data_IF_307603026400
#
_entry.id   IF_307603026400
#
_cell.length_a   1.000
_cell.length_b   1.000
_cell.length_c   1.000
_cell.angle_alpha   90.00
_cell.angle_beta   90.00
_cell.angle_gamma   90.00
#
_symmetry.space_group_name_H-M   'P 1'
#
loop_
_entity.id
_entity.type
_entity.pdbx_description
1 polymer ?
#
# COMPACT_ATOMS: atom_id res chain seq x y z
N UNK A 1 -14.88 12.24 -8.27
CA UNK A 1 -13.77 13.28 -8.58
C UNK A 1 -12.74 13.27 -7.85
N UNK A 2 -11.83 12.11 -7.62
CA UNK A 2 -10.59 12.25 -6.57
C UNK A 2 -9.43 12.88 -7.27
N UNK A 3 -9.04 13.95 -6.45
CA UNK A 3 -7.98 14.93 -6.71
C UNK A 3 -6.90 14.12 -6.26
N UNK A 4 -5.32 14.77 -6.77
CA UNK A 4 -4.28 13.87 -6.10
C UNK A 4 -4.37 14.20 -4.50
N UNK A 5 -3.73 13.47 -3.98
CA UNK A 5 -3.07 12.97 -2.42
C UNK A 5 -2.11 14.18 -2.39
N UNK A 6 -2.33 15.11 -1.59
CA UNK A 6 -1.02 16.19 -0.98
C UNK A 6 0.50 15.13 -0.67
N UNK A 7 1.82 15.69 -1.33
CA UNK A 7 2.60 14.26 -0.87
C UNK A 7 2.73 13.85 0.86
N UNK A 8 2.82 15.32 1.44
CA UNK A 8 3.46 15.42 2.86
C UNK A 8 2.05 14.96 3.97
N UNK A 9 0.51 14.84 3.12
CA UNK A 9 -0.11 14.45 3.84
C UNK A 9 -0.19 12.59 3.65
N UNK A 10 0.27 12.05 2.88
CA UNK A 10 0.73 10.90 2.43
C UNK A 10 2.21 10.20 3.41
N UNK A 11 3.46 10.90 3.51
CA UNK A 11 3.79 10.62 3.74
C UNK A 11 3.55 10.68 5.66
N UNK A 12 3.14 11.41 6.08
CA UNK A 12 3.00 11.04 7.41
C UNK A 12 1.25 10.33 7.36
N UNK A 13 0.95 10.30 6.89
CA UNK A 13 0.28 9.37 7.37
C UNK A 13 0.71 7.30 7.02
N UNK A 14 1.74 7.42 6.41
CA UNK A 14 1.89 6.19 6.12
C UNK A 14 3.06 5.83 7.16
N UNK A 15 3.67 6.64 7.92
CA UNK A 15 4.55 6.74 8.79
C UNK A 15 3.94 6.71 9.93
N UNK A 16 2.30 6.93 10.12
CA UNK A 16 1.54 6.91 11.39
C UNK A 16 1.33 5.28 11.13
N UNK A 17 0.60 4.88 9.89
CA UNK A 17 0.44 3.75 9.99
C UNK A 17 1.79 2.51 10.01
N UNK A 18 2.92 2.85 10.53
CA UNK A 18 3.92 1.99 10.89
C UNK A 18 4.96 1.52 9.81
N UNK A 19 4.55 2.29 8.10
CA UNK A 19 5.42 2.02 7.43
C UNK A 19 7.09 2.62 7.53
N UNK A 20 7.90 2.12 7.01
CA UNK A 20 9.07 2.62 7.08
C UNK A 20 9.75 2.66 5.71
N UNK A 21 10.34 4.05 5.21
CA UNK A 21 10.71 4.36 3.94
C UNK A 21 12.18 3.56 4.15
N UNK A 22 12.49 2.90 2.72
CA UNK A 22 13.66 1.34 2.79
C UNK A 22 14.04 1.65 1.35
N UNK A 23 14.14 0.29 1.05
CA UNK A 23 15.20 -0.24 -0.24
C UNK A 23 14.44 0.46 -1.48
N UNK A 24 14.21 0.48 -3.21
CA UNK A 24 13.87 1.40 -3.94
C UNK A 24 13.16 2.52 -3.72
N UNK A 25 13.50 3.46 -2.57
CA UNK A 25 12.76 4.59 -2.64
C UNK A 25 11.49 4.82 -2.15
N UNK A 26 10.89 3.43 -1.74
CA UNK A 26 10.14 3.31 -1.45
C UNK A 26 9.17 3.04 -0.15
N UNK A 27 8.43 3.11 0.75
CA UNK A 27 7.65 2.30 1.69
C UNK A 27 7.26 1.02 1.86
N UNK A 28 7.92 0.43 3.35
CA UNK A 28 7.66 -1.02 3.42
C UNK A 28 6.96 -1.09 4.96
N UNK A 29 5.91 -1.81 5.15
CA UNK A 29 5.33 -2.66 6.24
C UNK A 29 6.32 -3.73 6.66
N UNK A 30 7.05 -3.77 7.66
CA UNK A 30 7.47 -4.97 8.24
C UNK A 30 6.56 -5.68 9.61
N UNK A 31 6.99 -6.83 10.02
CA UNK A 31 6.59 -7.58 11.11
C UNK A 31 7.24 -7.33 12.03
N UNK A 32 7.49 -7.75 13.31
CA UNK A 32 7.67 -7.46 14.58
C UNK A 32 9.01 -8.03 14.61
N UNK A 33 9.49 -8.95 13.54
CA UNK A 33 11.04 -9.53 13.21
C UNK A 33 11.60 -8.83 12.53
N UNK A 34 11.35 -7.68 11.62
CA UNK A 34 11.85 -6.72 10.76
C UNK A 34 12.02 -7.46 9.48
N UNK A 35 10.67 -8.29 8.91
CA UNK A 35 10.90 -9.07 7.54
C UNK A 35 9.62 -8.03 7.07
N UNK A 36 10.00 -7.67 5.45
CA UNK A 36 8.99 -6.90 5.06
C UNK A 36 8.14 -7.74 4.62
N UNK A 37 6.61 -6.93 4.95
CA UNK A 37 5.04 -8.08 4.75
C UNK A 37 4.40 -7.93 3.00
N UNK A 38 4.58 -6.09 2.99
CA UNK A 38 3.94 -5.61 2.02
C UNK A 38 4.87 -4.24 1.85
N UNK A 39 4.64 -3.78 0.61
CA UNK A 39 5.27 -2.51 0.34
C UNK A 39 4.05 -1.76 -0.44
N UNK A 40 4.36 -0.05 -0.03
CA UNK A 40 3.64 1.17 -0.55
C UNK A 40 4.53 1.80 -1.83
N UNK A 41 4.25 1.87 -3.17
CA UNK A 41 4.88 3.00 -3.81
C UNK A 41 3.76 3.59 -4.39
N UNK A 42 4.55 4.47 -5.10
CA UNK A 42 3.74 6.00 -5.83
C UNK A 42 3.03 4.99 -7.10
N UNK A 43 1.71 5.30 -7.62
CA UNK A 43 1.48 4.89 -8.86
C UNK A 43 1.64 5.49 -9.76
N UNK A 44 2.80 6.82 -9.48
CA UNK A 44 3.13 7.57 -10.50
C UNK A 44 4.20 6.93 -10.78
N UNK A 45 4.74 6.84 -12.66
CA UNK A 45 6.69 6.81 -12.73
C UNK A 45 7.35 8.09 -12.22
N UNK A 46 8.25 8.13 -11.52
CA UNK A 46 9.24 6.53 -11.63
C UNK A 46 8.38 5.32 -10.62
N UNK A 47 7.60 5.57 -9.68
CA UNK A 47 7.19 4.36 -7.90
C UNK A 47 7.55 5.14 -7.20
N UNK A 48 8.57 6.04 -6.81
CA UNK A 48 9.22 6.33 -5.66
C UNK A 48 8.64 7.28 -5.15
N UNK A 49 9.19 7.75 -3.95
CA UNK A 49 8.78 9.14 -2.93
C UNK A 49 10.17 10.03 -2.94
N UNK A 50 10.21 11.07 -2.95
CA UNK A 50 11.20 11.96 -3.31
C UNK A 50 11.02 13.04 -1.49
N UNK A 51 11.53 12.29 -0.71
CA UNK A 51 11.31 12.72 0.96
C UNK A 51 12.21 14.22 0.67
N UNK A 52 13.45 14.40 0.02
CA UNK A 52 13.42 15.97 0.15
C UNK A 52 12.28 17.03 -0.96
N UNK A 53 11.62 16.28 -1.26
CA UNK A 53 10.26 17.34 -1.50
C UNK A 53 9.35 17.19 -1.59
N UNK A 54 8.90 16.79 -0.49
CA UNK A 54 7.14 15.97 -0.12
C UNK A 54 6.09 17.62 0.26
N UNK A 55 6.68 18.61 0.09
CA UNK A 55 5.70 19.62 0.30
C UNK A 55 5.57 20.02 -0.94
N UNK A 56 6.08 19.40 -2.14
CA UNK A 56 5.71 20.22 -3.36
C UNK A 56 5.25 19.02 -4.72
N UNK A 57 5.01 17.85 -3.94
CA UNK A 57 4.40 16.81 -5.22
C UNK A 57 3.35 16.46 -4.71
N UNK A 58 2.46 15.94 -5.49
CA UNK A 58 1.35 15.13 -5.01
C UNK A 58 0.76 13.96 -5.67
N UNK A 59 0.68 13.21 -5.63
CA UNK A 59 0.18 12.05 -5.76
C UNK A 59 -1.85 11.31 -6.35
N UNK A 60 -2.18 11.18 -7.65
CA UNK A 60 -3.45 10.43 -7.83
C UNK A 60 -3.26 9.37 -7.22
N UNK A 61 -2.26 8.49 -6.99
CA UNK A 61 -2.48 6.76 -7.14
C UNK A 61 -1.32 6.50 -6.19
N UNK A 62 -1.59 5.26 -5.18
CA UNK A 62 -0.76 4.81 -4.28
C UNK A 62 -0.93 2.97 -4.91
N UNK A 63 -0.41 2.32 -4.94
CA UNK A 63 -0.13 1.21 -4.83
C UNK A 63 0.55 0.12 -3.74
N UNK A 64 -0.09 -0.69 -2.73
CA UNK A 64 0.11 -1.97 -2.12
C UNK A 64 0.25 -2.71 -2.75
N UNK A 65 1.62 -3.76 -2.71
CA UNK A 65 1.68 -4.51 -3.28
C UNK A 65 2.59 -6.04 -2.44
N UNK A 66 2.26 -7.05 -2.31
CA UNK A 66 3.05 -8.46 -1.41
C UNK A 66 4.01 -8.73 -2.54
N UNK A 67 5.35 -9.61 -2.19
CA UNK A 67 5.77 -10.34 -2.87
C UNK A 67 5.54 -11.82 -2.28
N UNK A 68 4.93 -12.74 -3.34
CA UNK A 68 4.62 -14.17 -2.57
C UNK A 68 5.84 -15.12 -3.47
N UNK A 69 6.80 -16.11 -2.60
CA UNK A 69 5.51 -16.33 -1.25
C UNK A 69 6.69 -16.02 0.28
N UNK A 70 5.66 -15.33 0.75
CA UNK A 70 6.52 -14.67 2.20
C UNK A 70 7.14 -15.69 3.35
N UNK A 71 8.28 -15.03 3.55
CA UNK A 71 8.95 -16.47 4.62
C UNK A 71 7.79 -16.38 5.68
N UNK A 72 7.15 -15.29 6.34
CA UNK A 72 6.36 -15.58 7.29
C UNK A 72 4.70 -16.33 7.42
N UNK A 73 4.56 -16.98 8.50
CA UNK A 73 3.89 -18.41 8.38
C UNK A 73 2.47 -17.91 8.27
N UNK A 74 1.65 -16.90 7.62
CA UNK A 74 0.56 -16.56 7.28
C UNK A 74 0.21 -15.52 6.19
N UNK A 75 0.31 -16.36 4.68
CA UNK A 75 0.41 -14.85 3.75
C UNK A 75 -1.68 -14.45 3.53
N UNK A 76 -2.12 -15.05 4.05
CA UNK A 76 -3.72 -14.83 4.26
C UNK A 76 -3.71 -13.96 5.19
N UNK A 77 -3.20 -13.72 6.47
CA UNK A 77 -3.31 -13.02 7.46
C UNK A 77 -2.84 -11.60 7.00
N UNK A 78 -1.66 -11.39 5.95
CA UNK A 78 -0.96 -10.66 5.61
C UNK A 78 -1.66 -9.66 4.41
N UNK A 79 -2.32 -10.64 3.63
CA UNK A 79 -3.32 -9.81 2.54
C UNK A 79 -4.62 -9.52 3.49
N UNK A 80 -5.39 -9.89 4.51
CA UNK A 80 -6.42 -9.35 5.31
C UNK A 80 -5.95 -8.26 5.99
N UNK A 81 -4.62 -7.80 6.11
CA UNK A 81 -3.83 -6.85 7.00
C UNK A 81 -3.70 -5.64 6.22
N UNK A 82 -3.24 -6.01 4.98
CA UNK A 82 -3.02 -4.97 3.70
C UNK A 82 -3.80 -3.92 3.15
N UNK A 83 -5.22 -5.13 3.61
CA UNK A 83 -6.77 -4.47 2.54
C UNK A 83 -7.31 -3.82 3.51
N UNK A 84 -7.32 -3.78 5.13
CA UNK A 84 -7.47 -3.16 6.11
C UNK A 84 -6.58 -1.86 6.15
N UNK A 85 -5.46 -1.76 5.70
CA UNK A 85 -4.56 -0.43 5.81
C UNK A 85 -5.36 0.45 4.68
N UNK A 86 -5.26 -0.68 3.22
CA UNK A 86 -5.61 0.29 1.87
C UNK A 86 -6.98 0.96 2.14
N UNK A 87 -7.70 0.16 2.82
CA UNK A 87 -9.20 0.74 3.53
C UNK A 87 -8.97 1.96 4.27
N UNK A 88 -8.49 1.98 5.69
CA UNK A 88 -7.88 3.04 6.17
C UNK A 88 -7.30 4.07 5.63
N UNK A 89 -6.15 3.89 4.95
CA UNK A 89 -6.18 5.05 4.22
C UNK A 89 -6.27 5.47 3.09
N UNK A 90 -7.39 5.10 2.19
CA UNK A 90 -8.60 5.29 1.58
C UNK A 90 -9.67 6.48 2.41
N UNK A 91 -10.24 6.35 3.88
CA UNK A 91 -10.83 6.88 4.06
C UNK A 91 -10.11 8.04 4.92
N UNK A 92 -8.92 8.27 5.30
CA UNK A 92 -8.25 9.55 5.95
C UNK A 92 -8.01 9.93 4.45
N UNK A 93 -7.39 9.51 3.82
CA UNK A 93 -7.01 10.71 2.07
C UNK A 93 -7.91 10.94 1.18
N UNK A 94 -9.48 10.45 1.65
CA UNK A 94 -10.51 10.40 0.93
C UNK A 94 -10.51 9.87 -0.37
N UNK A 95 -9.92 9.25 -0.30
CA UNK A 95 -9.42 7.91 -1.89
C UNK A 95 -10.47 6.85 -2.10
N UNK A 96 -10.39 6.07 -3.27
CA UNK A 96 -11.09 4.94 -3.32
C UNK A 96 -10.26 3.62 -2.99
N UNK A 97 -10.33 2.63 -2.64
CA UNK A 97 -9.44 1.64 -2.92
C UNK A 97 -9.72 0.48 -4.12
N UNK A 98 -8.87 0.62 -5.20
CA UNK A 98 -9.13 -0.37 -6.13
C UNK A 98 -8.20 -2.09 -5.99
N UNK A 99 -8.56 -2.73 -7.19
CA UNK A 99 -7.99 -3.89 -7.19
C UNK A 99 -6.80 -3.57 -8.38
N UNK A 100 -6.40 -5.08 -8.84
CA UNK A 100 -5.63 -4.93 -10.03
C UNK A 100 -5.74 -4.60 -11.17
N UNK A 101 -7.33 -4.95 -11.24
CA UNK A 101 -7.82 -4.76 -12.64
C UNK A 101 -8.17 -2.96 -12.18
N UNK A 102 -7.99 -2.13 -11.20
CA UNK A 102 -8.62 -0.98 -11.36
C UNK A 102 -9.91 -0.79 -10.97
N UNK A 103 -10.44 -1.35 -10.85
CA UNK A 103 -11.89 -1.62 -10.21
C UNK A 103 -12.17 -1.66 -8.54
N UNK A 104 -13.34 -0.70 -8.14
CA UNK A 104 -13.43 -1.20 -6.58
C UNK A 104 -13.32 -2.18 -6.41
N UNK A 105 -12.51 -1.96 -5.20
CA UNK A 105 -12.64 -3.70 -4.33
C UNK A 105 -13.60 -3.98 -3.91
N UNK A 106 -13.88 -5.26 -4.53
CA UNK A 106 -15.28 -5.89 -3.86
C UNK A 106 -14.49 -7.96 -3.21
N UNK A 107 -15.92 -7.99 -2.62
CA UNK A 107 -15.43 -9.19 -1.78
C UNK A 107 -15.07 -10.14 -2.83
N UNK A 108 -15.57 -10.24 -3.96
CA UNK A 108 -14.95 -11.32 -4.70
C UNK A 108 -13.11 -10.98 -5.52
N UNK A 109 -13.17 -9.67 -5.32
CA UNK A 109 -11.56 -9.63 -5.69
C UNK A 109 -10.89 -10.21 -4.44
N UNK A 110 -11.50 -9.75 -3.29
CA UNK A 110 -10.72 -10.21 -2.38
C UNK A 110 -10.52 -12.24 -2.12
N UNK A 111 -11.52 -12.69 -2.29
CA UNK A 111 -11.66 -13.96 -2.73
C UNK A 111 -10.83 -14.76 -3.78
N UNK A 112 -10.90 -13.88 -4.83
CA UNK A 112 -9.55 -14.15 -5.65
C UNK A 112 -8.20 -13.68 -5.45
N UNK A 113 -7.93 -13.12 -4.52
CA UNK A 113 -6.50 -13.01 -4.08
C UNK A 113 -6.23 -14.00 -3.13
N UNK A 114 -7.42 -14.56 -1.82
CA UNK A 114 -7.01 -15.10 -0.98
C UNK A 114 -6.88 -16.89 -1.65
N UNK A 115 -7.73 -16.78 -3.18
CA UNK A 115 -7.43 -18.67 -3.95
C UNK A 115 -5.98 -18.26 -4.74
N UNK A 116 -5.24 -17.56 -4.73
CA UNK A 116 -3.86 -17.20 -5.63
C UNK A 116 -2.59 -17.43 -4.94
N UNK A 117 -3.52 -17.22 -3.21
CA UNK A 117 -2.12 -17.53 -2.03
C UNK A 117 -2.14 -19.00 -1.94
N UNK A 118 -3.21 -19.79 -2.53
CA UNK A 118 -3.60 -20.85 -1.93
C UNK A 118 -2.73 -21.89 -3.06
N UNK A 119 -2.56 -21.03 -3.88
CA UNK A 119 -1.97 -22.42 -5.37
C UNK A 119 -0.53 -22.58 -5.87
#
# INVERSE_FOLDING_TARGET
DGGAFPGAAVEDLIEEMGFEYGAFSIFHYHSELGEPLFSLMNGVNPGTFDRGHAASFETPVLALFMQVPLSAQSEMLILDRMIDIARDMADQLGGTVLDDAREPLSAESIDRYREQLRS
#
